data_IF_985612221092
#
_entry.id   IF_985612221092
#
_cell.length_a   1.000
_cell.length_b   1.000
_cell.length_c   1.000
_cell.angle_alpha   90.00
_cell.angle_beta   90.00
_cell.angle_gamma   90.00
#
_symmetry.space_group_name_H-M   'P 1'
#
loop_
_entity.id
_entity.type
_entity.pdbx_description
1 polymer ?
#
# COMPACT_ATOMS: atom_id res chain seq x y z
N UNK A 1 -25.76 31.74 -13.49
CA UNK A 1 -27.02 30.61 -13.22
C UNK A 1 -27.24 29.32 -14.04
N UNK A 2 -26.95 29.97 -15.14
CA UNK A 2 -27.49 28.10 -15.69
C UNK A 2 -26.14 26.97 -15.84
N UNK A 3 -24.94 27.44 -15.90
CA UNK A 3 -23.72 26.42 -15.23
C UNK A 3 -23.65 25.82 -14.22
N UNK A 4 -24.06 26.87 -13.14
CA UNK A 4 -24.34 26.36 -11.53
C UNK A 4 -25.96 25.22 -11.16
N UNK A 5 -26.42 25.34 -12.33
CA UNK A 5 -27.97 24.49 -12.00
C UNK A 5 -27.37 22.90 -12.87
N UNK A 6 -26.27 23.53 -14.05
CA UNK A 6 -25.66 22.04 -14.57
C UNK A 6 -24.27 21.52 -13.77
N UNK A 7 -23.61 22.04 -13.34
CA UNK A 7 -22.40 21.89 -12.87
C UNK A 7 -22.76 20.82 -11.37
N UNK A 8 -24.24 21.33 -10.65
CA UNK A 8 -24.51 20.57 -9.34
C UNK A 8 -24.60 19.08 -9.56
N UNK A 9 -25.41 18.96 -10.72
CA UNK A 9 -25.81 17.37 -10.85
C UNK A 9 -24.80 16.34 -11.27
N UNK A 10 -24.19 16.89 -12.18
CA UNK A 10 -22.89 16.61 -12.74
C UNK A 10 -22.41 16.37 -12.04
N UNK A 11 -21.48 16.91 -11.00
CA UNK A 11 -20.75 16.77 -9.74
C UNK A 11 -21.03 15.49 -9.06
N UNK A 12 -22.69 15.61 -8.74
CA UNK A 12 -23.33 14.73 -8.07
C UNK A 12 -22.90 13.15 -8.85
N UNK A 13 -23.78 13.54 -9.93
CA UNK A 13 -23.64 12.38 -10.64
C UNK A 13 -22.03 11.49 -10.51
N UNK A 14 -21.07 12.18 -11.26
CA UNK A 14 -19.54 12.00 -10.51
C UNK A 14 -19.59 11.39 -9.32
N UNK A 15 -20.09 11.96 -8.22
CA UNK A 15 -19.40 11.32 -7.35
C UNK A 15 -20.05 10.10 -7.22
N UNK A 16 -21.91 9.63 -7.55
CA UNK A 16 -21.99 8.62 -6.91
C UNK A 16 -20.98 7.44 -8.45
N UNK A 17 -21.03 7.86 -9.21
CA UNK A 17 -20.71 7.11 -10.29
C UNK A 17 -18.89 6.49 -9.61
N UNK A 18 -18.34 7.51 -8.72
CA UNK A 18 -16.95 7.53 -8.40
C UNK A 18 -17.58 5.69 -7.02
N UNK A 19 -18.25 6.32 -5.94
CA UNK A 19 -18.32 5.19 -5.25
C UNK A 19 -18.79 3.71 -5.46
N UNK A 20 -19.25 3.52 -7.02
CA UNK A 20 -19.63 2.34 -7.19
C UNK A 20 -17.93 1.84 -8.55
N UNK A 21 -17.22 2.66 -8.82
CA UNK A 21 -15.90 2.26 -9.07
C UNK A 21 -14.89 2.03 -7.31
N UNK A 22 -14.83 2.63 -6.80
CA UNK A 22 -14.12 2.78 -5.52
C UNK A 22 -14.01 1.62 -5.16
N UNK A 23 -12.66 1.15 -4.61
CA UNK A 23 -12.32 -0.20 -3.96
C UNK A 23 -13.26 -0.67 -2.97
N UNK A 24 -13.51 -1.33 -2.91
CA UNK A 24 -14.35 -2.24 -1.80
C UNK A 24 -13.57 -3.01 -1.03
N UNK A 25 -12.69 -2.49 -0.34
CA UNK A 25 -11.68 -3.10 0.70
C UNK A 25 -10.34 -1.66 1.32
N UNK A 26 -9.57 -2.10 2.13
CA UNK A 26 -8.47 -1.53 2.52
C UNK A 26 -7.61 -0.86 1.74
N UNK A 27 -7.59 0.31 1.76
CA UNK A 27 -7.02 1.93 0.53
C UNK A 27 -5.75 1.70 0.77
N UNK A 28 -4.81 1.03 -0.15
CA UNK A 28 -3.12 1.02 -0.04
C UNK A 28 -2.70 2.86 0.30
N UNK A 29 -2.38 3.01 1.61
CA UNK A 29 -1.60 4.56 1.70
C UNK A 29 -0.98 4.91 0.64
N UNK A 30 -0.58 5.98 0.50
CA UNK A 30 0.35 6.47 -0.20
C UNK A 30 1.69 7.18 0.49
N UNK A 31 1.60 6.84 1.80
CA UNK A 31 3.35 7.52 2.37
C UNK A 31 3.62 6.29 3.71
N UNK A 32 4.57 5.97 3.65
CA UNK A 32 5.16 5.54 5.33
C UNK A 32 5.71 6.62 5.23
N UNK A 33 5.41 7.12 7.03
CA UNK A 33 6.41 8.02 7.71
C UNK A 33 7.54 7.45 8.35
N UNK A 34 8.26 8.02 9.08
CA UNK A 34 9.44 7.89 9.77
C UNK A 34 10.23 8.33 9.31
N UNK A 35 11.95 8.08 9.85
CA UNK A 35 13.35 8.58 9.19
C UNK A 35 13.70 7.38 8.69
N UNK A 36 14.00 7.23 7.37
CA UNK A 36 14.98 6.33 6.17
C UNK A 36 15.79 5.71 7.02
N UNK A 37 15.81 4.72 7.66
CA UNK A 37 17.58 3.58 8.00
C UNK A 37 17.96 2.74 7.03
N UNK A 38 19.25 2.22 6.65
CA UNK A 38 19.44 1.28 6.25
C UNK A 38 18.86 0.05 6.91
N UNK A 39 18.87 -1.31 5.84
CA UNK A 39 18.40 -2.43 6.19
C UNK A 39 19.42 -3.33 7.45
N UNK A 40 18.83 -3.47 8.62
CA UNK A 40 19.47 -4.04 9.77
C UNK A 40 20.41 -5.68 9.12
N UNK A 41 21.45 -5.63 9.47
CA UNK A 41 21.89 -7.29 9.16
C UNK A 41 21.17 -8.32 10.01
N UNK A 42 20.25 -7.86 10.47
CA UNK A 42 19.57 -8.90 11.34
C UNK A 42 18.22 -8.27 12.14
N UNK A 43 17.03 -8.53 11.93
CA UNK A 43 15.59 -8.62 12.06
C UNK A 43 14.80 -8.90 13.54
N UNK A 44 16.18 -9.36 14.14
CA UNK A 44 15.88 -9.93 15.58
C UNK A 44 14.66 -10.32 16.00
N UNK A 45 14.24 -10.80 17.03
CA UNK A 45 12.83 -11.15 17.47
C UNK A 45 11.80 -10.40 16.75
N UNK A 46 11.11 -11.08 15.44
CA UNK A 46 10.09 -10.54 15.05
C UNK A 46 8.44 -11.03 15.59
N UNK A 47 8.28 -12.30 16.47
CA UNK A 47 7.38 -12.92 17.17
C UNK A 47 6.19 -12.20 17.61
N UNK A 48 6.36 -10.85 17.58
CA UNK A 48 5.39 -10.00 18.73
C UNK A 48 4.75 -8.95 17.54
N UNK A 49 5.31 -9.24 16.27
CA UNK A 49 4.63 -8.20 15.23
C UNK A 49 4.03 -9.47 14.03
N UNK A 50 2.91 -9.16 13.88
CA UNK A 50 1.92 -9.98 12.56
C UNK A 50 2.00 -9.31 11.40
N UNK A 51 2.45 -7.57 11.54
CA UNK A 51 2.23 -7.08 10.06
C UNK A 51 3.30 -6.24 9.92
N UNK A 52 3.11 -5.69 8.67
CA UNK A 52 4.13 -4.75 8.43
C UNK A 52 3.87 -3.79 7.16
N UNK A 53 4.05 -2.00 7.45
CA UNK A 53 3.74 -1.52 6.24
C UNK A 53 4.51 -1.68 5.30
N UNK A 54 4.42 -2.09 3.70
CA UNK A 54 5.12 -2.46 2.72
C UNK A 54 4.86 -1.36 2.08
N UNK A 55 5.97 -0.07 1.35
CA UNK A 55 5.93 0.82 0.41
C UNK A 55 6.43 0.22 -1.00
N UNK A 56 5.90 0.16 -1.72
CA UNK A 56 5.93 -0.18 -3.13
C UNK A 56 6.35 0.95 -4.19
N UNK A 57 7.41 1.31 -4.85
CA UNK A 57 7.25 2.49 -5.41
C UNK A 57 6.78 2.62 -6.97
N UNK A 58 6.68 3.75 -7.50
CA UNK A 58 5.79 3.99 -8.58
C UNK A 58 5.29 5.59 -8.83
N UNK A 59 4.74 5.79 -9.97
CA UNK A 59 4.21 7.55 -10.08
C UNK A 59 3.50 8.05 -9.13
N UNK A 60 2.16 6.52 -8.52
CA UNK A 60 1.70 6.68 -7.29
C UNK A 60 2.01 5.87 -6.25
N UNK A 61 2.90 5.85 -5.54
CA UNK A 61 3.50 4.50 -4.59
C UNK A 61 2.36 3.93 -3.81
N UNK A 62 2.03 2.71 -3.57
CA UNK A 62 1.37 1.79 -2.78
C UNK A 62 2.07 1.23 -2.02
N UNK A 63 1.40 1.76 -0.69
CA UNK A 63 1.64 1.22 0.99
C UNK A 63 0.56 0.02 1.03
N UNK A 64 1.02 -1.20 1.72
CA UNK A 64 0.05 -1.79 1.84
C UNK A 64 0.20 -2.65 3.58
N UNK A 65 -0.42 -3.12 3.99
CA UNK A 65 -0.30 -3.73 5.36
C UNK A 65 -0.26 -5.31 5.08
N UNK A 66 1.02 -5.47 5.46
CA UNK A 66 0.84 -7.37 5.43
C UNK A 66 2.10 -7.85 5.97
N UNK A 67 1.33 -9.63 6.22
CA UNK A 67 1.66 -10.50 6.93
C UNK A 67 3.54 -10.69 6.44
N UNK A 68 4.44 -11.34 7.13
CA UNK A 68 5.44 -11.70 7.04
C UNK A 68 5.65 -12.86 7.89
N UNK A 69 6.70 -13.44 7.51
CA UNK A 69 7.32 -14.64 8.23
C UNK A 69 9.07 -14.12 8.08
N UNK A 70 9.19 -14.65 9.38
CA UNK A 70 10.73 -14.71 9.74
C UNK A 70 11.24 -16.19 9.64
N UNK A 71 12.69 -16.11 8.93
CA UNK A 71 13.07 -17.65 8.60
C UNK A 71 14.66 -17.33 8.51
N UNK A 72 15.55 -18.37 9.48
CA UNK A 72 16.74 -17.80 9.32
C UNK A 72 17.50 -16.60 9.19
N UNK A 73 17.05 -15.91 10.06
CA UNK A 73 17.39 -14.39 10.05
C UNK A 73 16.72 -13.64 9.27
N UNK A 74 16.32 -13.95 8.09
CA UNK A 74 15.66 -13.07 6.82
C UNK A 74 13.85 -12.98 6.71
N UNK A 75 13.52 -11.90 6.43
CA UNK A 75 12.13 -11.22 6.15
C UNK A 75 11.69 -11.82 5.02
N UNK A 76 10.32 -12.97 5.07
CA UNK A 76 9.83 -12.77 3.80
C UNK A 76 8.49 -12.46 3.61
N UNK A 77 8.22 -11.68 2.14
CA UNK A 77 6.43 -11.28 2.50
C UNK A 77 6.10 -11.99 1.47
N UNK A 78 4.67 -12.82 1.61
CA UNK A 78 3.85 -13.67 0.35
C UNK A 78 2.92 -12.94 0.32
N UNK A 79 3.01 -12.79 -1.50
CA UNK A 79 1.88 -12.05 -2.13
C UNK A 79 1.53 -13.01 -3.15
N UNK A 80 0.45 -12.71 -3.51
CA UNK A 80 -0.69 -13.55 -4.12
C UNK A 80 -0.05 -12.43 -6.18
N UNK A 81 -0.10 -13.19 -7.29
CA UNK A 81 0.50 -12.77 -8.42
C UNK A 81 -0.45 -11.41 -8.89
N UNK A 82 -1.86 -11.86 -8.56
CA UNK A 82 -2.77 -10.78 -8.59
C UNK A 82 -3.04 -9.80 -8.11
N UNK A 83 -2.68 -9.67 -6.87
CA UNK A 83 -2.16 -8.00 -6.55
C UNK A 83 -1.86 -7.63 -6.81
N UNK A 84 -2.61 -5.89 -7.08
CA UNK A 84 -1.86 -4.89 -8.07
C UNK A 84 -0.25 -4.40 -6.99
N UNK A 85 0.25 -4.61 -6.18
CA UNK A 85 1.20 -4.44 -5.80
C UNK A 85 2.23 -5.44 -6.16
N UNK A 86 2.15 -6.81 -5.77
CA UNK A 86 3.04 -7.20 -6.91
C UNK A 86 3.61 -7.50 -7.88
N UNK A 87 2.10 -7.11 -8.71
CA UNK A 87 2.49 -6.49 -10.08
C UNK A 87 3.48 -5.62 -10.31
N UNK A 88 3.36 -4.49 -9.70
CA UNK A 88 4.37 -3.33 -9.97
C UNK A 88 5.76 -3.32 -9.25
N UNK A 89 6.39 -4.76 -8.22
CA UNK A 89 7.47 -5.48 -8.31
C UNK A 89 7.91 -5.82 -9.58
N UNK A 90 7.02 -6.69 -10.50
CA UNK A 90 7.79 -7.15 -11.41
C UNK A 90 8.41 -8.28 -11.31
N UNK A 91 9.40 -9.04 -11.27
CA UNK A 91 10.67 -9.83 -11.04
C UNK A 91 11.09 -9.21 -9.48
N UNK A 92 10.71 -8.14 -8.93
CA UNK A 92 11.57 -7.54 -7.57
C UNK A 92 12.00 -6.43 -7.84
N UNK A 93 12.43 -5.83 -6.59
CA UNK A 93 12.59 -3.74 -6.52
C UNK A 93 13.09 -3.71 -4.98
N UNK A 94 13.07 -2.68 -5.10
CA UNK A 94 13.59 -1.61 -3.95
C UNK A 94 12.13 -1.53 -3.23
N UNK A 95 12.22 -1.85 -1.82
CA UNK A 95 10.90 -1.21 -1.36
C UNK A 95 11.41 -0.36 -0.19
N UNK A 96 9.62 0.58 0.57
CA UNK A 96 10.28 0.62 1.91
C UNK A 96 9.60 0.12 2.47
N UNK A 97 10.18 -0.57 4.05
CA UNK A 97 8.97 -1.30 5.31
C UNK A 97 9.41 0.08 6.33
N UNK A 98 8.20 -0.33 7.03
CA UNK A 98 7.51 0.23 8.64
C UNK A 98 7.36 -1.31 9.10
N UNK A 99 8.31 -1.47 10.15
CA UNK A 99 7.79 -2.45 11.13
C UNK A 99 7.31 -1.86 12.60
N UNK A 100 5.62 -2.11 12.98
CA UNK A 100 5.74 -1.25 13.70
C UNK A 100 5.24 0.09 13.70
N UNK A 101 3.89 0.57 14.67
CA UNK A 101 4.07 1.75 14.43
C UNK A 101 4.82 3.02 14.99
#
# INVERSE_FOLDING_TARGET
MKILKTLGPLCLFLLVAFVFVAPIGPLPGILIGGTPSEVPDSWGESSAIHEITLEVPGPLPRVVIIWFVQSEGDLYIVGSRGSGWVSMLGEGGPVRMRMED
#
